data_IF_221074096586
#
_entry.id   IF_221074096586
#
_cell.length_a   1.000
_cell.length_b   1.000
_cell.length_c   1.000
_cell.angle_alpha   90.00
_cell.angle_beta   90.00
_cell.angle_gamma   90.00
#
_symmetry.space_group_name_H-M   'P 1'
#
loop_
_entity.id
_entity.type
_entity.pdbx_description
1 polymer ?
#
# COMPACT_ATOMS: atom_id res chain seq x y z
N UNK A 1 -3.82 -4.87 7.74
CA UNK A 1 -4.99 -3.93 6.87
C UNK A 1 -6.07 -3.78 7.82
N UNK A 2 -6.71 -2.20 7.21
CA UNK A 2 -7.51 -1.80 7.62
C UNK A 2 -8.58 -1.20 6.71
N UNK A 3 -9.68 -1.12 6.74
CA UNK A 3 -10.59 -0.37 6.11
C UNK A 3 -11.67 0.18 6.51
N UNK A 4 -12.56 0.85 5.80
CA UNK A 4 -13.79 1.84 5.96
C UNK A 4 -14.70 1.57 4.83
N UNK A 5 -16.04 1.30 5.34
CA UNK A 5 -17.08 1.04 4.54
C UNK A 5 -17.67 2.31 4.34
N UNK A 6 -18.40 2.81 3.06
CA UNK A 6 -18.94 3.88 2.98
C UNK A 6 -20.34 4.16 2.35
N UNK A 7 -20.86 4.50 2.96
CA UNK A 7 -22.30 4.60 2.67
C UNK A 7 -22.77 5.57 1.86
N UNK A 8 -23.11 5.58 0.30
CA UNK A 8 -23.59 6.87 -0.24
C UNK A 8 -25.50 6.37 -0.33
N UNK A 9 -26.07 7.89 0.02
CA UNK A 9 -27.20 7.68 -0.08
C UNK A 9 -27.70 8.27 -1.08
N UNK A 10 -29.22 8.62 -1.14
CA UNK A 10 -29.41 9.45 -2.71
C UNK A 10 -29.41 10.25 -2.15
N UNK A 11 -29.03 11.63 -2.92
CA UNK A 11 -29.02 13.18 -2.58
C UNK A 11 -30.55 13.41 -2.17
N UNK A 12 -30.12 14.55 -0.68
CA UNK A 12 -31.44 15.26 0.02
C UNK A 12 -32.51 16.09 -0.72
N UNK A 13 -32.12 16.33 -2.29
CA UNK A 13 -32.24 17.02 -3.18
C UNK A 13 -33.92 15.87 -3.53
N UNK A 14 -33.61 14.80 -3.77
CA UNK A 14 -34.08 13.92 -4.36
C UNK A 14 -35.29 13.07 -3.74
N UNK A 15 -34.57 12.98 -2.03
CA UNK A 15 -35.44 11.74 -0.75
C UNK A 15 -36.07 12.06 -0.13
N UNK A 16 -36.19 14.04 -0.09
CA UNK A 16 -36.46 14.53 0.54
C UNK A 16 -36.30 14.53 1.99
N UNK A 17 -37.11 13.99 3.32
CA UNK A 17 -37.46 13.68 4.31
C UNK A 17 -37.31 12.40 3.97
N UNK A 18 -37.36 11.75 3.69
CA UNK A 18 -37.30 10.16 3.72
C UNK A 18 -36.00 9.48 3.68
N UNK A 19 -35.80 8.90 5.06
CA UNK A 19 -35.04 7.35 6.05
C UNK A 19 -34.54 6.75 5.02
N UNK A 20 -33.30 6.25 4.96
CA UNK A 20 -32.64 5.24 3.79
C UNK A 20 -32.26 4.19 5.13
N UNK A 21 -33.19 3.40 4.82
CA UNK A 21 -32.98 1.82 6.06
C UNK A 21 -33.43 1.11 4.77
N UNK A 22 -32.21 0.21 5.50
CA UNK A 22 -32.13 -1.01 4.77
C UNK A 22 -30.84 -2.16 5.84
N UNK A 23 -31.26 -3.50 5.64
CA UNK A 23 -30.00 -4.78 6.30
C UNK A 23 -29.19 -4.83 5.19
N UNK A 24 -27.92 -5.49 5.57
CA UNK A 24 -27.24 -5.92 4.62
C UNK A 24 -26.15 -7.10 5.25
N UNK A 25 -25.85 -7.94 4.29
CA UNK A 25 -24.88 -8.62 4.90
C UNK A 25 -23.26 -8.51 4.50
N UNK A 26 -21.99 -8.53 5.42
CA UNK A 26 -20.83 -8.54 4.62
C UNK A 26 -20.50 -10.37 4.84
N UNK A 27 -20.40 -10.69 3.72
CA UNK A 27 -19.61 -12.24 3.01
C UNK A 27 -17.85 -12.26 3.07
N UNK A 28 -17.26 -13.52 3.38
CA UNK A 28 -16.08 -13.55 3.31
C UNK A 28 -15.24 -12.79 4.88
N UNK A 29 -15.73 -12.45 6.16
CA UNK A 29 -15.81 -12.11 7.36
C UNK A 29 -14.79 -13.00 8.11
N UNK A 30 -14.40 -14.08 7.92
CA UNK A 30 -13.36 -15.28 8.32
C UNK A 30 -12.32 -14.77 8.56
N UNK A 31 -11.70 -13.48 7.76
CA UNK A 31 -10.62 -12.40 8.05
C UNK A 31 -10.52 -11.54 9.10
N UNK A 32 -11.80 -11.39 9.36
CA UNK A 32 -11.67 -10.29 9.89
C UNK A 32 -11.62 -10.78 11.17
N UNK A 33 -10.67 -8.99 12.28
CA UNK A 33 -10.48 -9.10 13.58
C UNK A 33 -11.54 -8.72 14.22
N UNK A 34 -11.89 -7.37 13.77
CA UNK A 34 -12.49 -6.53 14.67
C UNK A 34 -13.66 -5.70 13.30
N UNK A 35 -15.12 -5.40 13.82
CA UNK A 35 -15.58 -4.22 13.32
C UNK A 35 -15.77 -3.66 14.61
N UNK A 36 -15.66 -2.10 13.95
CA UNK A 36 -16.48 -1.16 14.51
C UNK A 36 -17.83 -0.17 13.57
N UNK A 37 -18.97 0.04 14.25
CA UNK A 37 -20.02 0.33 13.46
C UNK A 37 -20.08 1.89 14.03
N UNK A 38 -21.08 2.53 13.11
CA UNK A 38 -21.27 3.93 13.65
C UNK A 38 -22.63 3.61 13.99
N UNK A 39 -22.94 3.55 15.44
CA UNK A 39 -23.97 3.17 16.59
C UNK A 39 -25.17 4.29 16.23
N UNK A 40 -24.52 5.38 15.50
CA UNK A 40 -25.89 6.38 15.78
C UNK A 40 -26.99 6.05 14.63
N UNK A 41 -25.94 5.12 13.47
CA UNK A 41 -27.12 4.84 12.58
C UNK A 41 -27.15 3.34 12.31
N UNK A 42 -25.85 2.81 12.66
CA UNK A 42 -25.76 0.90 12.34
C UNK A 42 -25.97 0.54 13.10
N UNK A 43 -26.92 -0.46 13.02
CA UNK A 43 -27.40 -2.07 14.62
C UNK A 43 -26.58 -3.49 14.04
N UNK A 44 -25.88 -3.72 14.53
CA UNK A 44 -25.29 -5.42 14.26
C UNK A 44 -26.66 -6.14 14.58
N UNK A 45 -27.09 -7.38 14.06
CA UNK A 45 -28.03 -8.09 13.99
C UNK A 45 -27.54 -9.12 14.32
N UNK A 46 -25.93 -9.69 14.52
CA UNK A 46 -25.01 -11.23 14.31
C UNK A 46 -24.99 -11.45 12.92
N UNK A 47 -23.87 -12.25 13.36
CA UNK A 47 -23.84 -13.38 11.40
C UNK A 47 -23.24 -12.52 10.54
N UNK A 48 -22.66 -11.38 10.89
CA UNK A 48 -22.21 -10.30 9.84
C UNK A 48 -23.30 -9.27 9.17
N UNK A 49 -24.57 -9.50 9.72
CA UNK A 49 -25.59 -9.02 9.40
C UNK A 49 -25.46 -7.09 10.39
N UNK A 50 -26.07 -6.55 9.52
CA UNK A 50 -25.99 -4.96 9.79
C UNK A 50 -27.45 -4.55 9.09
N UNK A 51 -27.96 -3.62 10.19
CA UNK A 51 -29.02 -2.65 9.90
C UNK A 51 -28.82 -1.38 10.03
N UNK A 52 -28.85 -0.41 8.89
CA UNK A 52 -28.94 0.88 8.53
C UNK A 52 -30.19 2.18 8.68
N UNK A 53 -29.93 2.56 9.75
CA UNK A 53 -31.10 4.06 9.58
C UNK A 53 -30.33 5.05 9.50
N UNK A 54 -30.99 5.80 8.39
CA UNK A 54 -29.88 7.39 8.19
C UNK A 54 -30.50 8.20 7.22
N UNK A 55 -30.86 9.12 7.67
CA UNK A 55 -31.36 10.54 7.10
C UNK A 55 -30.53 10.72 5.35
N UNK A 56 -30.84 11.25 3.98
CA UNK A 56 -30.15 11.52 2.95
C UNK A 56 -28.58 12.20 3.83
N UNK A 57 -27.53 11.81 2.46
CA UNK A 57 -26.23 12.77 3.15
C UNK A 57 -25.86 13.37 1.17
N UNK A 58 -24.99 13.94 0.93
CA UNK A 58 -24.23 14.95 0.16
C UNK A 58 -23.03 14.12 0.04
N UNK A 59 -22.83 13.83 1.09
CA UNK A 59 -21.40 12.96 1.17
C UNK A 59 -21.49 11.65 1.77
N UNK A 60 -20.52 10.61 1.27
CA UNK A 60 -20.38 9.63 1.83
C UNK A 60 -20.41 9.09 2.71
N UNK A 61 -21.15 8.46 3.75
CA UNK A 61 -20.72 8.10 5.76
C UNK A 61 -20.29 7.03 5.77
N UNK A 62 -19.39 7.28 6.53
CA UNK A 62 -18.51 5.81 7.18
C UNK A 62 -19.60 5.54 7.99
N UNK A 63 -20.07 3.97 7.86
CA UNK A 63 -20.82 3.13 8.59
C UNK A 63 -20.37 2.27 9.14
N UNK A 64 -18.84 1.58 8.79
CA UNK A 64 -18.24 0.37 9.15
C UNK A 64 -16.85 0.73 9.04
N UNK A 65 -15.80 0.33 10.02
CA UNK A 65 -15.01 0.09 10.10
C UNK A 65 -14.17 -1.18 10.24
N UNK A 66 -13.29 -1.77 9.93
CA UNK A 66 -12.85 -2.99 10.37
C UNK A 66 -11.53 -3.66 10.03
N UNK A 67 -10.55 -4.19 10.56
CA UNK A 67 -9.96 -4.83 10.22
C UNK A 67 -9.52 -6.54 9.93
N UNK A 68 -8.49 -6.36 9.39
CA UNK A 68 -8.17 -7.57 9.50
C UNK A 68 -7.10 -8.80 10.21
N UNK A 69 -7.32 -9.74 10.75
CA UNK A 69 -5.99 -10.40 11.24
C UNK A 69 -4.60 -10.70 10.62
N UNK A 70 -3.89 -10.65 11.43
CA UNK A 70 -2.76 -9.82 10.91
C UNK A 70 -1.83 -11.27 9.69
N UNK A 71 -1.97 -12.15 10.19
CA UNK A 71 -1.52 -13.16 9.67
C UNK A 71 -1.93 -13.81 8.10
N UNK A 72 -3.71 -13.09 8.24
CA UNK A 72 -4.27 -13.39 6.85
C UNK A 72 -4.00 -12.33 5.87
N UNK A 73 -3.62 -11.11 6.35
CA UNK A 73 -3.42 -9.63 5.54
C UNK A 73 -3.29 -9.94 4.24
N UNK A 74 -3.87 -9.62 3.35
CA UNK A 74 -3.12 -10.03 2.19
C UNK A 74 -1.97 -9.10 1.62
N UNK A 75 -0.95 -9.86 1.32
CA UNK A 75 0.31 -8.77 0.83
C UNK A 75 0.54 -8.94 -0.35
N UNK A 76 0.11 -7.36 -1.25
CA UNK A 76 -0.18 -7.45 -2.70
C UNK A 76 1.31 -7.69 -3.44
N UNK A 77 2.18 -7.06 -2.57
CA UNK A 77 3.68 -7.15 -3.54
C UNK A 77 4.54 -7.75 -2.15
N UNK A 78 5.26 -8.60 -2.52
CA UNK A 78 6.74 -9.06 -1.89
C UNK A 78 7.77 -8.35 -2.22
N UNK A 79 8.32 -7.87 -1.27
CA UNK A 79 9.76 -6.96 -1.95
C UNK A 79 10.58 -7.23 -0.94
N UNK A 80 11.95 -7.35 -1.18
CA UNK A 80 12.84 -7.52 -0.63
C UNK A 80 13.90 -6.82 -0.85
N UNK A 81 14.75 -5.85 0.04
CA UNK A 81 16.14 -4.91 -0.43
C UNK A 81 17.17 -5.78 0.05
N UNK A 82 18.09 -5.82 -0.86
CA UNK A 82 19.47 -6.81 -0.73
C UNK A 82 20.48 -4.88 -0.81
N UNK A 83 21.04 -4.92 0.10
CA UNK A 83 22.19 -3.80 0.40
C UNK A 83 23.72 -4.90 0.00
N UNK A 84 24.78 -4.28 -0.42
CA UNK A 84 26.15 -4.44 -0.59
C UNK A 84 27.35 -3.44 -0.25
N UNK A 85 27.76 -3.41 0.74
CA UNK A 85 28.97 -2.34 0.56
C UNK A 85 30.76 -3.03 0.37
N UNK A 86 31.19 -2.80 -0.81
CA UNK A 86 32.28 -3.12 -0.98
C UNK A 86 33.69 -2.01 -1.35
N UNK A 87 34.67 -2.21 -0.53
CA UNK A 87 35.54 -0.49 -0.67
C UNK A 87 34.14 0.45 -0.44
N UNK A 88 35.00 1.20 -1.40
CA UNK A 88 33.67 2.42 -1.44
C UNK A 88 32.51 2.30 -2.26
N UNK A 89 31.65 1.12 -2.72
CA UNK A 89 30.74 1.01 -3.81
C UNK A 89 29.34 0.25 -2.67
N UNK A 90 28.92 1.30 -3.15
CA UNK A 90 27.55 0.67 -2.35
C UNK A 90 26.53 0.19 -3.39
N UNK A 91 26.37 -1.34 -3.30
CA UNK A 91 25.27 -1.58 -4.10
C UNK A 91 23.93 -2.53 -3.58
N UNK A 92 22.88 -1.66 -4.21
CA UNK A 92 21.41 -1.56 -3.56
C UNK A 92 20.92 -2.96 -4.85
N UNK A 93 19.64 -3.74 -3.82
CA UNK A 93 19.26 -4.64 -5.00
C UNK A 93 17.62 -4.69 -4.84
N UNK A 94 16.57 -3.83 -5.07
CA UNK A 94 15.54 -3.92 -5.35
C UNK A 94 14.89 -5.64 -5.60
N UNK A 95 14.19 -6.41 -4.68
CA UNK A 95 13.53 -7.84 -5.79
C UNK A 95 12.34 -7.86 -5.46
N UNK A 96 11.29 -7.65 -6.29
CA UNK A 96 9.83 -8.01 -6.23
C UNK A 96 8.99 -8.83 -7.04
N UNK A 97 8.11 -9.31 -6.40
CA UNK A 97 7.06 -10.02 -6.99
C UNK A 97 5.51 -9.59 -6.45
N UNK A 98 4.48 -9.77 -7.43
CA UNK A 98 3.21 -9.84 -7.05
C UNK A 98 2.61 -11.07 -6.60
N UNK A 99 1.40 -11.09 -5.26
CA UNK A 99 0.97 -12.17 -4.77
C UNK A 99 0.53 -12.45 -6.03
N UNK A 100 0.41 -13.89 -6.41
CA UNK A 100 -0.13 -14.56 -7.45
C UNK A 100 -2.12 -14.65 -6.85
N UNK A 101 -2.17 -15.14 -5.39
CA UNK A 101 -3.71 -14.58 -5.07
C UNK A 101 -4.33 -13.05 -5.54
N UNK A 102 -3.79 -12.46 -5.92
CA UNK A 102 -4.47 -11.18 -5.96
C UNK A 102 -5.23 -10.84 -7.70
N UNK A 103 -6.24 -10.38 -7.29
CA UNK A 103 -7.31 -10.61 -8.45
C UNK A 103 -6.97 -10.04 -9.88
N UNK A 104 -5.94 -8.98 -9.54
CA UNK A 104 -6.00 -8.54 -10.94
C UNK A 104 -4.10 -7.86 -10.89
N UNK A 105 -3.33 -8.14 -12.13
CA UNK A 105 -2.18 -6.89 -11.68
C UNK A 105 -1.85 -6.12 -11.43
N UNK A 106 -0.78 -5.52 -10.40
CA UNK A 106 -0.75 -4.35 -9.84
C UNK A 106 -0.19 -3.39 -11.39
N UNK A 107 -1.06 -2.06 -11.15
CA UNK A 107 -0.38 -0.79 -11.56
C UNK A 107 0.12 0.09 -11.34
N UNK A 108 0.87 0.48 -12.57
CA UNK A 108 1.47 2.23 -12.06
C UNK A 108 1.74 2.29 -10.74
N UNK A 109 3.17 1.23 -10.46
CA UNK A 109 3.54 0.52 -9.07
C UNK A 109 4.93 1.70 -9.35
N UNK A 110 5.06 2.66 -8.47
CA UNK A 110 6.25 3.31 -8.09
C UNK A 110 7.47 2.82 -6.72
N UNK A 111 8.32 2.66 -7.38
CA UNK A 111 9.84 2.66 -6.32
C UNK A 111 10.07 3.68 -6.13
N UNK A 112 10.70 4.45 -4.81
CA UNK A 112 10.76 5.20 -4.22
C UNK A 112 12.30 5.11 -3.41
N UNK A 113 13.46 5.17 -3.59
CA UNK A 113 14.80 4.72 -3.01
C UNK A 113 15.01 5.97 -2.53
N UNK A 114 15.39 6.45 -1.04
CA UNK A 114 16.11 7.53 -0.32
C UNK A 114 17.49 7.07 -0.48
N UNK A 115 18.81 8.00 -1.22
CA UNK A 115 20.11 7.80 -1.15
C UNK A 115 20.32 8.27 0.25
N UNK A 116 21.51 7.63 1.07
CA UNK A 116 21.81 7.75 1.98
C UNK A 116 23.53 8.71 1.61
N UNK A 117 23.59 9.34 0.69
CA UNK A 117 24.09 9.89 0.01
C UNK A 117 23.85 10.83 -1.13
N UNK A 118 24.39 11.95 -0.70
CA UNK A 118 24.28 13.39 -2.34
C UNK A 118 25.10 12.77 -3.65
N UNK A 119 23.76 11.99 -4.96
CA UNK A 119 23.91 11.49 -5.83
C UNK A 119 24.65 12.09 -6.85
N UNK A 120 26.27 11.58 -7.02
CA UNK A 120 27.29 12.08 -7.70
C UNK A 120 27.39 11.63 -8.73
N UNK A 121 27.45 10.11 -8.85
CA UNK A 121 27.84 9.13 -10.12
C UNK A 121 26.87 7.73 -9.35
N UNK A 122 26.10 7.26 -10.23
CA UNK A 122 25.14 6.46 -10.07
C UNK A 122 24.97 5.57 -11.70
N UNK A 123 25.14 3.72 -11.34
CA UNK A 123 25.18 3.38 -11.77
C UNK A 123 23.39 2.72 -12.06
N UNK A 124 22.66 2.74 -12.61
CA UNK A 124 21.24 2.17 -12.00
C UNK A 124 20.85 1.49 -13.66
N UNK A 125 19.97 0.21 -12.89
CA UNK A 125 19.56 -0.67 -13.64
C UNK A 125 17.96 -1.46 -13.77
N UNK A 126 16.61 -1.42 -14.17
CA UNK A 126 16.70 -0.21 -15.01
C UNK A 126 16.66 1.07 -14.97
N UNK A 127 16.34 1.68 -16.40
CA UNK A 127 16.79 3.29 -15.87
C UNK A 127 15.70 3.82 -15.01
N UNK A 128 15.94 4.84 -14.08
CA UNK A 128 15.05 5.73 -13.32
C UNK A 128 14.94 7.26 -12.91
N UNK A 129 14.24 7.86 -12.37
CA UNK A 129 14.78 9.40 -12.07
C UNK A 129 15.12 9.82 -11.13
N UNK A 130 16.06 10.59 -11.38
CA UNK A 130 16.65 11.29 -10.42
C UNK A 130 16.04 12.70 -9.35
N UNK A 131 15.55 12.44 -8.44
CA UNK A 131 15.20 13.85 -7.55
C UNK A 131 16.23 14.20 -6.77
N UNK A 132 17.70 14.74 -7.34
CA UNK A 132 18.48 15.19 -6.36
C UNK A 132 18.41 16.34 -5.28
N UNK A 133 17.25 17.26 -5.16
CA UNK A 133 16.77 17.56 -3.91
C UNK A 133 16.14 16.82 -2.65
N UNK A 134 15.95 15.92 -3.40
CA UNK A 134 14.90 15.02 -2.28
C UNK A 134 16.24 13.82 -2.22
N UNK A 135 17.00 13.67 -2.44
CA UNK A 135 18.20 12.76 -2.77
C UNK A 135 17.34 10.83 -3.28
N UNK A 136 16.59 11.43 -3.87
CA UNK A 136 15.57 9.87 -4.42
C UNK A 136 16.09 9.37 -5.58
N UNK A 137 15.99 8.07 -5.74
CA UNK A 137 15.33 7.82 -7.02
C UNK A 137 14.20 6.37 -6.99
N UNK A 138 13.70 7.03 -8.37
CA UNK A 138 12.24 6.58 -8.44
C UNK A 138 12.27 5.95 -9.69
N UNK A 139 11.69 4.42 -9.75
CA UNK A 139 11.58 3.72 -10.69
C UNK A 139 9.93 3.43 -10.57
N UNK A 140 9.16 3.62 -12.00
CA UNK A 140 8.04 3.36 -12.66
C UNK A 140 7.92 2.02 -13.15
N UNK A 141 6.84 1.50 -12.81
CA UNK A 141 6.89 0.01 -13.07
C UNK A 141 5.32 0.00 -13.20
N UNK A 142 5.01 -0.16 -15.25
CA UNK A 142 3.84 0.07 -15.92
C UNK A 142 2.84 -0.80 -14.79
N UNK A 143 3.12 -1.96 -14.96
CA UNK A 143 2.00 -3.69 -14.77
C UNK A 143 3.12 -4.28 -13.95
N UNK A 144 2.91 -4.95 -12.81
CA UNK A 144 3.54 -6.00 -12.16
C UNK A 144 2.59 -7.05 -12.46
N UNK A 145 2.84 -8.56 -13.74
CA UNK A 145 1.53 -9.36 -13.32
C UNK A 145 1.87 -10.15 -12.32
N UNK A 146 0.47 -11.27 -12.17
CA UNK A 146 0.17 -12.22 -11.32
C UNK A 146 0.99 -13.41 -11.10
N UNK A 147 1.70 -13.15 -12.20
CA UNK A 147 2.39 -14.78 -12.17
C UNK A 147 3.68 -14.30 -13.50
N UNK A 148 5.22 -14.41 -12.63
CA UNK A 148 6.14 -14.37 -13.57
C UNK A 148 7.34 -14.05 -12.91
N UNK A 149 8.27 -13.69 -13.69
CA UNK A 149 10.13 -13.78 -13.05
C UNK A 149 9.90 -12.48 -12.34
N UNK A 150 10.92 -12.92 -11.34
CA UNK A 150 10.98 -11.71 -10.23
C UNK A 150 11.44 -10.37 -10.64
N UNK A 151 11.29 -9.47 -10.23
CA UNK A 151 11.29 -8.12 -11.24
C UNK A 151 12.83 -7.69 -9.89
N UNK A 152 13.57 -6.67 -10.68
CA UNK A 152 14.87 -6.02 -10.24
C UNK A 152 15.49 -4.93 -10.35
N UNK A 153 15.88 -4.22 -9.54
CA UNK A 153 15.55 -2.78 -9.40
C UNK A 153 17.36 -2.87 -8.81
N UNK A 154 18.33 -2.17 -9.64
CA UNK A 154 19.22 -2.02 -8.84
C UNK A 154 19.91 -0.72 -9.28
N UNK A 155 21.23 -0.22 -7.97
CA UNK A 155 21.61 1.30 -7.96
C UNK A 155 22.60 0.83 -7.43
N UNK A 156 23.95 1.43 -8.12
CA UNK A 156 25.36 1.39 -7.00
C UNK A 156 25.68 2.73 -7.23
N UNK A 157 26.72 3.01 -6.32
CA UNK A 157 27.14 4.66 -6.35
C UNK A 157 27.99 4.35 -5.09
N UNK A 158 29.14 5.56 -5.39
CA UNK A 158 30.27 5.30 -4.35
C UNK A 158 29.55 6.24 -3.16
N UNK A 159 30.06 5.62 -2.10
CA UNK A 159 29.53 5.77 -0.43
C UNK A 159 30.98 5.78 0.34
N UNK A 160 31.80 6.76 0.69
CA UNK A 160 33.01 6.86 1.74
C UNK A 160 32.29 6.68 3.05
N UNK A 161 32.61 5.69 3.88
CA UNK A 161 32.78 5.08 4.76
C UNK A 161 33.74 5.38 5.85
N UNK A 162 34.40 5.85 7.09
CA UNK A 162 35.18 5.74 7.99
C UNK A 162 35.10 4.28 7.90
N UNK A 163 36.38 3.68 8.66
CA UNK A 163 36.39 2.12 9.10
C UNK A 163 35.42 2.23 10.61
N UNK A 164 35.70 3.52 11.34
CA UNK A 164 35.08 3.38 12.70
C UNK A 164 33.74 3.87 12.48
N UNK A 165 33.38 4.00 11.24
CA UNK A 165 31.41 4.29 11.26
C UNK A 165 30.90 3.32 10.78
N UNK A 166 31.70 1.88 10.20
CA UNK A 166 31.33 0.96 9.67
C UNK A 166 30.77 -0.23 10.54
N UNK A 167 30.34 -0.25 11.47
CA UNK A 167 29.20 -0.35 12.37
C UNK A 167 28.04 0.12 12.50
N UNK A 168 28.08 1.37 12.16
CA UNK A 168 26.62 2.17 11.40
C UNK A 168 26.54 1.55 10.15
N UNK A 169 25.48 0.46 9.88
CA UNK A 169 24.55 0.18 9.16
C UNK A 169 24.00 0.88 8.35
N UNK A 170 24.98 1.59 6.98
CA UNK A 170 23.94 2.91 6.11
C UNK A 170 22.69 2.22 5.57
N UNK A 171 21.66 3.19 6.52
CA UNK A 171 20.02 3.34 6.17
C UNK A 171 19.35 3.35 5.13
N UNK A 172 19.58 2.17 4.09
CA UNK A 172 18.62 2.49 2.76
C UNK A 172 17.12 2.23 2.83
N UNK A 173 16.10 3.24 2.69
CA UNK A 173 15.45 2.88 2.36
C UNK A 173 14.65 2.78 1.28
N UNK A 174 13.50 1.69 0.98
CA UNK A 174 12.51 1.73 -0.19
C UNK A 174 10.92 1.91 0.21
N UNK A 175 10.73 2.86 -0.20
CA UNK A 175 9.18 3.33 -0.49
C UNK A 175 8.14 2.71 -1.58
N UNK A 176 7.31 1.56 -1.30
CA UNK A 176 6.64 1.44 -2.99
C UNK A 176 5.58 1.87 -2.78
N UNK A 177 5.08 2.65 -3.65
CA UNK A 177 3.17 2.72 -3.82
C UNK A 177 2.47 2.64 -5.20
N UNK A 178 1.48 2.10 -4.82
CA UNK A 178 0.93 1.45 -6.06
C UNK A 178 -0.38 1.48 -5.85
N UNK A 179 -1.53 1.30 -6.49
CA UNK A 179 -2.82 0.97 -6.73
C UNK A 179 -3.20 -0.44 -6.92
N UNK A 180 -4.25 -0.73 -5.97
CA UNK A 180 -4.97 -2.14 -6.57
C UNK A 180 -6.32 -2.03 -6.93
N UNK A 181 -6.44 -2.19 -8.00
CA UNK A 181 -8.07 -2.35 -8.60
C UNK A 181 -8.57 -4.14 -7.96
N UNK A 182 -9.80 -4.44 -6.94
CA UNK A 182 -9.95 -4.95 -6.64
C UNK A 182 -11.49 -5.10 -6.89
#
# INVERSE_FOLDING_TARGET
LMGVVYLRTLPPKVSGNKETEFSFRIDGTSAVKRVAIQSSRVSSLGNAMFHVRTFASEEPLPILKYSLLPQVTPIPLRVRLVKRHVGTLLSVMIQYVSNPDLPAPLTDVAFILKLPVDPTLLTVSPKAVLNRPEKELKWHVKEIPLKGKLGKLRVRMPVDINEEDAEEEIDVVCYVKFLVKG
#
